data_IF_433860826403
#
_entry.id   IF_433860826403
#
_cell.length_a   1.000
_cell.length_b   1.000
_cell.length_c   1.000
_cell.angle_alpha   90.00
_cell.angle_beta   90.00
_cell.angle_gamma   90.00
#
_symmetry.space_group_name_H-M   'P 1'
#
loop_
_entity.id
_entity.type
_entity.pdbx_description
1 polymer ?
#
# COMPACT_ATOMS: atom_id res chain seq x y z
N UNK A 1 18.33 6.18 -11.36
CA UNK A 1 17.32 6.99 -10.44
C UNK A 1 16.40 8.03 -11.39
N UNK A 2 15.01 7.88 -11.46
CA UNK A 2 14.15 8.84 -12.36
C UNK A 2 14.79 10.25 -11.75
N UNK A 3 14.83 11.36 -12.77
CA UNK A 3 15.65 12.80 -12.32
C UNK A 3 14.39 13.90 -12.78
N UNK A 4 13.23 13.36 -13.47
CA UNK A 4 12.23 14.34 -13.82
C UNK A 4 10.77 13.96 -13.88
N UNK A 5 9.58 13.94 -13.43
CA UNK A 5 8.15 13.77 -13.64
C UNK A 5 8.05 13.38 -15.28
N UNK A 6 8.54 13.89 -16.13
CA UNK A 6 8.73 13.38 -17.40
C UNK A 6 8.91 12.52 -17.67
N UNK A 7 10.33 12.27 -16.88
CA UNK A 7 11.17 10.82 -17.31
C UNK A 7 10.28 9.50 -16.60
N UNK A 8 9.53 9.80 -15.65
CA UNK A 8 8.44 8.91 -14.77
C UNK A 8 7.18 8.64 -15.59
N UNK A 9 6.43 9.42 -16.56
CA UNK A 9 5.49 9.64 -17.08
C UNK A 9 5.62 8.30 -18.51
N UNK A 10 7.05 9.00 -19.42
CA UNK A 10 7.58 8.35 -20.59
C UNK A 10 7.83 7.02 -20.15
N UNK A 11 8.41 6.41 -19.72
CA UNK A 11 8.53 5.22 -18.83
C UNK A 11 7.38 4.52 -17.76
N UNK A 12 6.98 4.61 -17.36
CA UNK A 12 5.31 4.65 -17.45
C UNK A 12 4.43 3.77 -18.63
N UNK A 13 4.59 4.97 -19.65
CA UNK A 13 3.88 4.77 -20.94
C UNK A 13 4.46 3.88 -21.66
N UNK A 14 5.58 3.64 -21.92
CA UNK A 14 6.28 2.84 -22.70
C UNK A 14 5.89 1.33 -22.65
N UNK A 15 6.11 1.04 -23.82
CA UNK A 15 5.39 -0.67 -24.26
C UNK A 15 6.77 -1.62 -24.09
N UNK A 16 7.96 -0.91 -23.74
CA UNK A 16 8.74 -1.74 -23.46
C UNK A 16 8.61 -1.97 -21.88
N UNK A 17 9.15 -3.30 -21.73
CA UNK A 17 9.46 -4.16 -20.52
C UNK A 17 9.73 -3.47 -19.40
N UNK A 18 11.64 -3.44 -19.93
CA UNK A 18 12.28 -2.44 -18.94
C UNK A 18 12.22 -1.30 -18.54
N UNK A 19 11.39 -0.53 -19.91
CA UNK A 19 11.21 0.75 -19.23
C UNK A 19 9.94 0.61 -17.87
N UNK A 20 9.25 0.34 -18.01
CA UNK A 20 7.88 0.25 -17.33
C UNK A 20 8.40 -0.30 -16.14
N UNK A 21 9.34 -1.30 -16.29
CA UNK A 21 9.70 -1.65 -14.97
C UNK A 21 10.86 -1.23 -14.07
N UNK A 22 11.27 -0.06 -14.50
CA UNK A 22 12.13 1.08 -13.93
C UNK A 22 11.30 1.83 -13.56
N UNK A 23 9.70 2.36 -13.73
CA UNK A 23 8.56 3.30 -13.21
C UNK A 23 8.60 2.46 -11.90
N UNK A 24 8.04 0.96 -12.10
CA UNK A 24 7.46 0.48 -10.92
C UNK A 24 9.06 0.19 -9.64
N UNK A 25 9.79 0.61 -10.11
CA UNK A 25 10.88 0.63 -8.74
C UNK A 25 12.35 1.26 -8.62
N UNK A 26 12.18 2.12 -9.68
CA UNK A 26 13.41 2.74 -9.77
C UNK A 26 12.97 3.99 -8.48
N UNK A 27 14.09 4.44 -7.67
CA UNK A 27 13.67 5.79 -6.76
C UNK A 27 14.20 6.93 -7.71
N UNK A 28 13.53 7.94 -6.97
CA UNK A 28 13.49 9.24 -7.56
C UNK A 28 13.63 10.79 -6.75
N UNK A 29 13.92 11.72 -6.66
CA UNK A 29 13.43 12.01 -5.19
C UNK A 29 12.45 12.63 -4.90
N UNK A 30 11.92 13.15 -4.14
CA UNK A 30 10.65 13.70 -3.09
C UNK A 30 9.68 14.54 -4.57
N UNK A 31 11.09 15.72 -5.01
CA UNK A 31 10.28 16.95 -5.70
C UNK A 31 10.09 16.10 -6.74
N UNK A 32 10.41 15.23 -7.43
CA UNK A 32 9.95 14.46 -9.09
C UNK A 32 8.19 13.94 -8.50
N UNK A 33 8.60 13.40 -7.22
CA UNK A 33 6.96 12.43 -6.79
C UNK A 33 6.33 13.69 -7.26
N UNK A 34 6.23 14.50 -6.57
CA UNK A 34 5.55 15.59 -5.79
C UNK A 34 5.17 16.67 -7.22
N UNK A 35 6.23 16.47 -8.36
CA UNK A 35 5.74 16.88 -9.13
C UNK A 35 4.87 15.97 -10.40
N UNK A 36 4.98 14.80 -10.10
CA UNK A 36 3.91 13.78 -10.75
C UNK A 36 2.52 14.01 -10.45
N UNK A 37 2.65 13.93 -8.92
CA UNK A 37 0.88 14.16 -8.23
C UNK A 37 0.31 15.37 -8.79
N UNK A 38 0.90 16.63 -8.55
CA UNK A 38 0.45 17.45 -8.98
C UNK A 38 0.15 18.02 -10.14
N UNK A 39 1.63 17.78 -11.61
CA UNK A 39 1.21 17.91 -12.78
C UNK A 39 0.41 16.89 -13.62
N UNK A 40 0.59 15.53 -13.17
CA UNK A 40 -0.15 14.35 -13.64
C UNK A 40 -0.91 13.70 -12.95
N UNK A 41 -2.46 14.23 -12.64
CA UNK A 41 -3.00 13.51 -12.22
C UNK A 41 -3.36 11.98 -12.25
N UNK A 42 -3.84 12.00 -13.06
CA UNK A 42 -3.77 10.38 -13.92
C UNK A 42 -2.62 8.92 -13.99
N UNK A 43 -1.41 9.95 -12.99
CA UNK A 43 0.06 8.76 -13.10
C UNK A 43 -0.05 9.12 -11.63
N UNK A 44 -1.21 9.60 -10.57
CA UNK A 44 -1.01 9.22 -9.10
C UNK A 44 -0.95 8.10 -8.65
N UNK A 45 -1.97 7.07 -9.28
CA UNK A 45 -2.04 5.69 -8.80
C UNK A 45 -0.56 4.89 -9.24
N UNK A 46 0.32 5.63 -10.02
CA UNK A 46 1.62 5.06 -10.91
C UNK A 46 2.21 4.86 -9.64
N UNK A 47 2.36 6.42 -9.02
CA UNK A 47 3.31 6.86 -7.95
C UNK A 47 3.11 6.00 -6.65
N UNK A 48 1.76 5.83 -6.39
CA UNK A 48 1.43 4.41 -5.47
C UNK A 48 1.98 3.07 -5.44
N UNK A 49 1.94 2.62 -6.93
CA UNK A 49 2.26 1.46 -7.24
C UNK A 49 4.07 1.16 -7.35
N UNK A 50 5.27 2.26 -7.28
CA UNK A 50 6.39 2.01 -7.44
C UNK A 50 6.96 1.41 -6.15
N UNK A 51 7.78 0.55 -5.97
CA UNK A 51 7.94 -0.12 -4.75
C UNK A 51 8.85 0.94 -3.45
N UNK A 52 9.73 1.78 -4.54
CA UNK A 52 10.97 3.01 -3.65
C UNK A 52 10.14 4.53 -3.08
N UNK A 53 8.56 3.98 -3.84
CA UNK A 53 8.25 5.71 -2.83
C UNK A 53 8.21 5.87 -1.50
N UNK A 54 8.83 6.87 -1.19
CA UNK A 54 8.86 7.28 0.75
C UNK A 54 7.74 7.06 0.91
N UNK A 55 7.45 7.09 2.41
CA UNK A 55 6.60 7.08 3.06
C UNK A 55 5.81 8.30 3.07
N UNK A 56 6.73 9.43 3.43
CA UNK A 56 6.03 10.85 3.18
C UNK A 56 5.28 11.31 2.19
N UNK A 57 5.81 10.48 0.90
CA UNK A 57 4.74 10.55 -0.36
C UNK A 57 3.69 9.78 -0.57
N UNK A 58 3.72 8.44 0.46
CA UNK A 58 2.63 8.04 0.50
C UNK A 58 0.97 8.28 1.19
N UNK A 59 1.68 9.22 2.61
CA UNK A 59 1.05 9.94 3.40
C UNK A 59 0.31 10.92 2.46
N UNK A 60 1.19 11.16 0.97
CA UNK A 60 0.23 12.62 1.38
C UNK A 60 -0.58 12.30 -0.24
N UNK A 61 -0.70 10.78 -0.27
CA UNK A 61 -1.16 10.09 -1.67
C UNK A 61 -2.36 9.86 -0.84
N UNK A 62 -3.03 9.68 0.17
CA UNK A 62 -3.80 9.59 1.51
C UNK A 62 -5.35 10.85 1.08
N UNK A 63 -5.03 11.85 0.60
CA UNK A 63 -5.39 13.13 0.40
C UNK A 63 -6.13 13.05 -0.79
N UNK A 64 -5.95 11.99 -1.56
CA UNK A 64 -6.89 11.97 -3.12
C UNK A 64 -7.91 11.10 -2.71
N UNK A 65 -8.63 10.48 -3.78
CA UNK A 65 -9.37 9.24 -4.13
C UNK A 65 -9.40 8.03 -3.47
N UNK A 66 -10.28 7.54 -3.08
CA UNK A 66 -10.23 6.03 -2.75
C UNK A 66 -9.55 5.05 -3.30
N UNK A 67 -9.81 5.19 -4.74
CA UNK A 67 -8.76 4.19 -5.27
C UNK A 67 -7.50 4.54 -5.34
N UNK A 68 -6.81 5.28 -5.15
CA UNK A 68 -5.45 5.83 -4.60
C UNK A 68 -4.82 5.49 -3.73
N UNK A 69 -6.10 5.51 -2.15
CA UNK A 69 -5.78 5.37 -0.96
C UNK A 69 -5.83 3.68 -0.61
N UNK A 70 -6.58 2.71 -1.76
CA UNK A 70 -6.59 1.55 -1.41
C UNK A 70 -5.28 1.22 -1.86
N UNK A 71 -4.75 1.40 -3.01
CA UNK A 71 -3.19 1.30 -3.54
C UNK A 71 -1.80 1.71 -2.17
N UNK A 72 -2.65 2.44 -1.62
CA UNK A 72 -1.75 3.28 -0.36
C UNK A 72 -2.18 2.12 0.90
N UNK A 73 -3.07 1.51 0.91
CA UNK A 73 -3.18 0.83 1.87
C UNK A 73 -2.40 -0.85 1.32
N UNK A 74 -2.13 -1.00 0.33
CA UNK A 74 -2.08 -2.30 0.29
C UNK A 74 -0.34 -2.05 0.54
N UNK A 75 0.17 -1.21 0.44
CA UNK A 75 1.75 -1.40 0.87
C UNK A 75 2.20 -1.88 2.28
N UNK A 76 3.45 -2.22 2.37
CA UNK A 76 3.81 -3.31 3.31
C UNK A 76 4.66 -2.25 4.48
N UNK A 77 5.20 -0.82 3.62
CA UNK A 77 6.38 -0.16 4.49
C UNK A 77 5.13 1.21 5.41
N UNK A 78 4.05 1.03 5.25
CA UNK A 78 3.26 1.90 6.42
C UNK A 78 3.66 1.85 7.54
N UNK A 79 3.68 2.94 8.41
CA UNK A 79 3.63 2.96 9.52
C UNK A 79 2.38 2.69 10.17
N UNK A 80 1.97 2.11 11.46
CA UNK A 80 1.32 2.13 12.40
C UNK A 80 0.60 3.15 12.55
N UNK A 81 0.81 4.65 12.51
CA UNK A 81 0.02 5.46 12.71
C UNK A 81 -1.27 5.33 11.14
N UNK A 82 -0.81 4.84 10.16
CA UNK A 82 -1.08 5.19 8.24
C UNK A 82 -2.08 4.27 8.79
N UNK A 83 -1.72 2.69 9.37
CA UNK A 83 -2.83 1.42 9.38
C UNK A 83 -3.97 2.34 10.06
N UNK A 84 -3.31 2.73 10.92
CA UNK A 84 -4.72 3.56 11.92
C UNK A 84 -5.80 4.56 10.93
N UNK A 85 -5.22 5.22 10.21
CA UNK A 85 -6.01 5.81 9.77
C UNK A 85 -6.65 5.37 8.49
N UNK A 86 -6.10 4.71 7.55
CA UNK A 86 -6.95 3.87 7.03
C UNK A 86 -7.79 3.02 7.21
N UNK A 87 -7.42 2.28 8.38
CA UNK A 87 -8.33 1.04 8.70
C UNK A 87 -9.78 1.82 9.35
N UNK A 88 -9.37 3.12 9.47
CA UNK A 88 -11.02 3.70 9.83
C UNK A 88 -11.77 4.86 8.67
N UNK A 89 -11.10 4.29 7.41
CA UNK A 89 -11.24 4.95 5.89
C UNK A 89 -12.62 4.75 5.50
N UNK A 90 -13.44 5.99 5.15
CA UNK A 90 -14.91 6.02 4.65
C UNK A 90 -15.65 4.89 3.84
N UNK A 91 -14.49 4.70 3.01
CA UNK A 91 -14.70 3.33 1.58
C UNK A 91 -13.95 2.15 2.22
N UNK A 92 -15.27 1.05 2.18
CA UNK A 92 -14.75 -0.33 2.87
C UNK A 92 -13.49 -1.09 1.79
N UNK A 93 -13.55 -0.59 0.81
CA UNK A 93 -12.40 -1.06 -0.05
C UNK A 93 -11.06 -0.44 0.21
N UNK A 94 -10.45 0.33 0.78
CA UNK A 94 -9.67 0.91 1.45
C UNK A 94 -9.33 0.04 2.65
N UNK A 95 -10.51 -0.10 3.36
CA UNK A 95 -10.52 -1.02 4.67
C UNK A 95 -10.28 -2.46 4.42
N UNK A 96 -10.85 -2.92 3.48
CA UNK A 96 -10.31 -4.00 2.84
C UNK A 96 -8.47 -4.19 2.61
N UNK A 97 -8.08 -3.50 1.72
CA UNK A 97 -6.62 -3.57 1.30
C UNK A 97 -5.84 -3.62 3.11
N UNK A 98 -6.67 -2.79 4.14
CA UNK A 98 -5.90 -2.67 5.03
C UNK A 98 -5.88 -4.79 5.67
N UNK A 99 -6.90 -4.65 6.00
CA UNK A 99 -7.08 -5.77 6.05
C UNK A 99 -7.05 -7.00 5.62
N UNK A 100 -6.38 -7.06 4.22
CA UNK A 100 -5.41 -7.85 3.82
C UNK A 100 -4.12 -7.86 3.73
N UNK A 101 -3.57 -6.55 4.23
CA UNK A 101 -2.46 -6.86 4.76
C UNK A 101 -1.45 -7.31 5.04
N UNK A 102 -0.60 -8.11 4.85
CA UNK A 102 0.14 -9.27 5.67
C UNK A 102 1.11 -8.24 6.90
N UNK A 103 1.30 -6.97 6.64
CA UNK A 103 2.28 -5.81 7.62
C UNK A 103 1.25 -5.44 8.34
N UNK A 104 -0.18 -5.45 8.64
CA UNK A 104 -0.98 -4.41 9.14
C UNK A 104 -0.34 -5.07 10.83
N UNK A 105 -1.27 -3.84 11.54
CA UNK A 105 -0.84 -4.39 13.13
C UNK A 105 -1.42 -5.51 13.36
N UNK A 106 -1.86 -6.24 15.01
CA UNK A 106 -2.71 -7.34 15.16
C UNK A 106 -4.00 -6.75 15.28
N UNK A 107 -3.69 -5.20 16.29
CA UNK A 107 -4.77 -4.88 16.81
C UNK A 107 -4.88 -4.27 16.24
N UNK A 108 -4.79 -3.44 15.15
CA UNK A 108 -5.75 -2.96 13.63
C UNK A 108 -6.68 -4.20 13.46
N UNK A 109 -5.97 -5.40 12.89
CA UNK A 109 -6.95 -6.45 12.37
C UNK A 109 -7.79 -7.15 13.32
N UNK A 110 -7.34 -7.08 14.34
CA UNK A 110 -8.50 -7.34 15.58
C UNK A 110 -9.82 -6.65 15.61
N UNK A 111 -9.62 -5.30 15.32
CA UNK A 111 -11.14 -4.48 15.49
C UNK A 111 -11.48 -4.34 13.99
N UNK A 112 -10.90 -5.10 12.91
CA UNK A 112 -11.56 -5.15 11.95
C UNK A 112 -11.79 -6.35 11.61
N UNK A 113 -12.11 -7.18 12.82
CA UNK A 113 -13.01 -7.89 13.09
C UNK A 113 -14.44 -8.04 13.17
N UNK A 114 -14.91 -6.83 13.81
CA UNK A 114 -15.96 -6.02 13.99
C UNK A 114 -16.13 -5.52 13.12
N UNK A 115 -15.42 -4.85 11.69
CA UNK A 115 -16.27 -4.44 10.76
C UNK A 115 -17.80 -4.32 10.22
N UNK A 116 -18.32 -3.40 10.25
CA UNK A 116 -20.09 -3.69 9.39
C UNK A 116 -19.43 -4.04 8.17
N UNK A 117 -18.58 -4.39 6.88
CA UNK A 117 -18.84 -4.91 5.81
C UNK A 117 -18.22 -6.07 6.08
N UNK A 118 -18.92 -6.82 6.01
CA UNK A 118 -18.76 -8.20 6.01
C UNK A 118 -17.47 -8.73 5.06
N UNK A 119 -17.24 -8.11 3.92
CA UNK A 119 -16.24 -8.56 3.20
C UNK A 119 -14.56 -7.82 4.32
N UNK A 120 -14.75 -6.68 4.57
CA UNK A 120 -13.41 -6.66 5.60
C UNK A 120 -13.53 -7.65 6.41
N UNK A 121 -14.45 -7.54 7.47
CA UNK A 121 -14.29 -8.67 8.49
C UNK A 121 -13.32 -9.77 8.03
N UNK A 122 -14.31 -10.28 7.18
CA UNK A 122 -13.53 -11.50 6.24
C UNK A 122 -12.12 -11.41 6.29
N UNK A 123 -11.79 -10.63 5.18
CA UNK A 123 -10.17 -10.51 5.24
C UNK A 123 -9.28 -10.54 6.19
N UNK A 124 -9.70 -9.54 7.15
CA UNK A 124 -9.04 -9.56 8.69
C UNK A 124 -9.39 -11.43 9.46
N UNK A 125 -10.15 -11.42 9.55
CA UNK A 125 -10.35 -13.20 9.85
C UNK A 125 -9.19 -13.72 9.21
N UNK A 126 -9.23 -13.79 8.12
CA UNK A 126 -8.19 -14.44 6.98
C UNK A 126 -6.87 -13.71 7.32
N UNK A 127 -6.72 -12.95 7.50
CA UNK A 127 -5.20 -12.56 7.70
C UNK A 127 -4.68 -12.97 9.39
N UNK A 128 -5.71 -13.23 10.17
CA UNK A 128 -5.35 -13.34 11.97
C UNK A 128 -4.90 -14.46 11.54
N UNK A 129 -5.68 -15.43 10.89
CA UNK A 129 -5.52 -17.45 10.83
C UNK A 129 -4.51 -17.53 9.96
N UNK A 130 -3.99 -16.73 8.67
CA UNK A 130 -2.79 -16.82 8.00
C UNK A 130 -1.41 -16.37 9.15
N UNK A 131 -1.63 -15.49 9.71
CA UNK A 131 -0.41 -14.89 10.85
C UNK A 131 -0.46 -15.82 12.40
N UNK A 132 -1.25 -16.55 12.45
CA UNK A 132 -1.60 -17.39 13.91
C UNK A 132 -0.82 -18.75 13.09
N UNK A 133 -1.05 -19.41 12.07
CA UNK A 133 -0.55 -20.44 11.56
C UNK A 133 0.59 -20.30 10.83
N UNK A 134 1.50 -19.46 10.80
CA UNK A 134 2.86 -19.09 10.63
C UNK A 134 3.67 -18.94 11.55
N UNK A 135 3.00 -18.28 13.15
CA UNK A 135 3.55 -18.35 14.31
C UNK A 135 3.61 -20.02 14.91
N UNK A 136 2.79 -20.31 14.55
CA UNK A 136 2.80 -21.95 15.11
C UNK A 136 3.71 -22.72 14.31
N UNK A 137 3.94 -22.91 13.43
CA UNK A 137 4.86 -23.33 12.18
C UNK A 137 6.67 -23.25 13.00
N UNK A 138 6.76 -21.91 13.35
CA UNK A 138 7.94 -21.45 13.99
C UNK A 138 8.13 -21.79 14.77
N UNK A 139 7.33 -21.85 15.72
CA UNK A 139 7.31 -22.48 17.38
C UNK A 139 7.12 -24.36 17.37
N UNK A 140 6.92 -24.80 16.20
CA UNK A 140 6.70 -26.26 16.15
C UNK A 140 8.15 -27.05 15.93
N UNK A 141 8.69 -25.88 15.22
CA UNK A 141 10.20 -26.11 14.60
C UNK A 141 11.21 -26.49 16.14
N UNK A 142 10.88 -25.89 17.15
CA UNK A 142 11.56 -25.28 18.18
C UNK A 142 11.48 -26.76 19.00
N UNK A 143 10.63 -27.45 19.13
CA UNK A 143 10.25 -28.47 20.17
C UNK A 143 10.66 -30.12 19.91
N UNK A 144 11.77 -29.92 19.09
CA UNK A 144 11.97 -31.53 18.25
C UNK A 144 13.78 -31.33 18.48
#
# INVERSE_FOLDING_TARGET
MITSAEEFIALRSSSIKSEYDRAATEEAPVSVWRDVIQKYPDYRRWVSHNKSVPLEILEELCQFDSTIRQFVAAKRKLSSAMFEVLSRDESHVVRIAVAANKKAPIAVLERLLNDQNKHVARAAVYNLEDTKNKNDKKNGHGDL
#
